data_IF_111852886321
#
_entry.id   IF_111852886321
#
_cell.length_a   1.000
_cell.length_b   1.000
_cell.length_c   1.000
_cell.angle_alpha   90.00
_cell.angle_beta   90.00
_cell.angle_gamma   90.00
#
_symmetry.space_group_name_H-M   'P 1'
#
loop_
_entity.id
_entity.type
_entity.pdbx_description
1 polymer ?
#
# COMPACT_ATOMS: atom_id res chain seq x y z
N UNK A 1 10.09 -3.11 -19.88
CA UNK A 1 9.10 -1.41 -19.00
C UNK A 1 8.44 -2.00 -19.48
N UNK A 2 6.63 -1.58 -19.05
CA UNK A 2 5.33 -1.35 -19.30
C UNK A 2 5.35 -0.62 -19.84
N UNK A 3 5.13 0.93 -19.92
CA UNK A 3 4.99 1.88 -20.98
C UNK A 3 5.22 1.31 -23.04
N UNK A 4 5.76 0.23 -22.86
CA UNK A 4 6.16 -0.10 -24.10
C UNK A 4 5.07 -1.40 -24.74
N UNK A 5 4.50 -1.90 -23.47
CA UNK A 5 3.58 -2.60 -23.73
C UNK A 5 1.77 -1.93 -23.72
N UNK A 6 0.90 -2.66 -24.39
CA UNK A 6 -0.36 -1.54 -24.70
C UNK A 6 -1.11 -1.92 -23.03
N UNK A 7 -0.35 -1.12 -22.33
CA UNK A 7 -0.57 -1.18 -20.94
C UNK A 7 -2.47 -0.53 -20.45
N UNK A 8 -3.23 -0.74 -19.95
CA UNK A 8 -4.42 -0.36 -19.48
C UNK A 8 -3.95 1.20 -18.39
N UNK A 9 -4.18 2.04 -19.38
CA UNK A 9 -3.58 3.00 -18.09
C UNK A 9 -4.34 3.26 -17.27
N UNK A 10 -4.84 3.30 -16.67
CA UNK A 10 -5.77 2.94 -15.30
C UNK A 10 -4.98 2.65 -14.37
N UNK A 11 -4.98 0.78 -15.52
CA UNK A 11 -4.04 -0.15 -14.44
C UNK A 11 -3.19 0.41 -13.93
N UNK A 12 -2.38 1.14 -14.96
CA UNK A 12 -1.16 1.12 -14.34
C UNK A 12 -0.78 2.71 -13.57
N UNK A 13 -1.53 3.88 -13.61
CA UNK A 13 -2.08 4.91 -12.98
C UNK A 13 -1.98 4.16 -11.17
N UNK A 14 -2.88 2.94 -11.56
CA UNK A 14 -3.24 2.72 -10.25
C UNK A 14 -2.36 1.97 -9.59
N UNK A 15 -1.89 1.17 -10.20
CA UNK A 15 -0.16 0.24 -9.54
C UNK A 15 0.95 1.37 -9.23
N UNK A 16 1.25 2.70 -10.20
CA UNK A 16 1.90 4.17 -9.39
C UNK A 16 1.46 4.67 -8.47
N UNK A 17 -0.02 4.75 -8.03
CA UNK A 17 -0.45 5.21 -6.63
C UNK A 17 0.23 4.16 -5.51
N UNK A 18 0.06 2.77 -5.43
CA UNK A 18 0.00 1.66 -5.07
C UNK A 18 1.28 1.91 -4.17
N UNK A 19 2.23 1.79 -5.82
CA UNK A 19 4.02 2.14 -5.46
C UNK A 19 4.32 3.49 -4.48
N UNK A 20 3.71 4.28 -4.95
CA UNK A 20 4.07 5.61 -3.90
C UNK A 20 3.48 5.64 -2.54
N UNK A 21 2.17 5.17 -2.54
CA UNK A 21 1.76 4.90 -0.61
C UNK A 21 2.90 4.10 -0.11
N UNK A 22 3.38 2.90 -1.01
CA UNK A 22 4.18 1.67 -0.01
C UNK A 22 4.93 2.44 0.09
N UNK A 23 5.96 3.20 -1.18
CA UNK A 23 6.95 4.14 -0.52
C UNK A 23 7.00 4.94 0.69
N UNK A 24 6.08 5.56 0.63
CA UNK A 24 5.89 6.88 1.46
C UNK A 24 5.58 6.57 3.11
N UNK A 25 4.52 4.83 3.16
CA UNK A 25 4.49 4.32 4.07
C UNK A 25 5.93 4.43 4.89
N UNK A 26 6.89 3.11 3.57
CA UNK A 26 8.11 2.88 4.37
C UNK A 26 9.00 4.40 4.85
N UNK A 27 8.73 5.65 4.17
CA UNK A 27 9.48 6.41 4.34
C UNK A 27 9.09 7.18 5.92
N UNK A 28 7.70 6.73 6.36
CA UNK A 28 7.11 7.31 7.50
C UNK A 28 6.77 8.63 6.84
N UNK A 29 6.19 8.73 5.53
CA UNK A 29 5.63 10.30 5.50
C UNK A 29 4.41 10.07 5.42
N UNK A 30 4.00 8.75 4.91
CA UNK A 30 2.33 8.93 5.36
C UNK A 30 1.69 7.91 6.71
N UNK A 31 0.99 7.92 7.34
CA UNK A 31 0.68 6.59 7.85
C UNK A 31 0.07 5.83 7.43
N UNK A 32 -0.69 4.80 7.34
CA UNK A 32 -1.06 3.69 7.07
C UNK A 32 -2.76 4.00 6.34
N UNK A 33 -2.95 4.77 7.36
CA UNK A 33 -4.40 5.21 6.72
C UNK A 33 -4.71 5.82 5.59
N UNK A 34 -3.90 7.16 5.65
CA UNK A 34 -3.34 8.03 4.64
C UNK A 34 -2.93 7.09 3.31
N UNK A 35 -1.56 6.52 3.45
CA UNK A 35 -1.18 5.88 2.56
C UNK A 35 -2.18 4.48 1.60
N UNK A 36 -3.11 3.77 2.69
CA UNK A 36 -4.10 3.42 1.73
C UNK A 36 -5.16 3.90 1.26
N UNK A 37 -5.78 5.43 1.45
CA UNK A 37 -6.48 6.30 0.55
C UNK A 37 -5.54 6.48 -0.64
N UNK A 38 -4.46 6.68 -0.44
CA UNK A 38 -3.48 6.95 -1.53
C UNK A 38 -3.86 5.88 -2.69
N UNK A 39 -3.31 4.83 -2.00
CA UNK A 39 -3.64 3.02 -2.95
C UNK A 39 -4.79 2.93 -3.01
N UNK A 40 -6.29 3.57 -2.75
CA UNK A 40 -7.79 3.40 -3.36
C UNK A 40 -7.94 2.05 -2.51
N UNK A 41 -7.84 1.76 -1.60
CA UNK A 41 -7.99 0.30 -0.95
C UNK A 41 -7.87 0.75 1.06
N UNK A 42 -8.68 -0.65 1.38
CA UNK A 42 -8.71 0.16 2.83
C UNK A 42 -7.60 -0.38 3.82
N UNK A 43 -7.54 0.25 4.58
CA UNK A 43 -6.36 0.00 5.61
C UNK A 43 -5.84 -1.47 5.96
N UNK A 44 -6.80 -2.62 6.04
CA UNK A 44 -6.40 -3.75 6.25
C UNK A 44 -5.52 -4.16 5.24
N UNK A 45 -6.29 -4.61 4.16
CA UNK A 45 -6.05 -4.41 3.05
C UNK A 45 -4.59 -3.93 2.47
N UNK A 46 -4.30 -2.64 2.51
CA UNK A 46 -2.82 -2.08 2.37
C UNK A 46 -2.12 -2.70 3.27
N UNK A 47 -2.17 -3.13 4.68
CA UNK A 47 -1.01 -3.56 5.41
C UNK A 47 -0.87 -4.67 5.10
N UNK A 48 -1.85 -5.61 4.60
CA UNK A 48 -1.75 -6.94 4.16
C UNK A 48 -1.06 -7.12 2.42
N UNK A 49 -1.12 -6.27 2.08
CA UNK A 49 -0.42 -6.20 0.65
C UNK A 49 0.97 -6.09 0.85
N UNK A 50 1.32 -5.37 2.26
CA UNK A 50 2.69 -4.58 2.46
C UNK A 50 4.13 -5.75 1.96
N UNK A 51 3.47 -6.90 1.93
CA UNK A 51 4.91 -7.92 1.95
C UNK A 51 5.23 -8.26 1.01
N UNK A 52 3.94 -7.52 -0.26
CA UNK A 52 4.44 -8.21 -1.45
C UNK A 52 5.82 -7.22 -2.27
N UNK A 53 5.69 -6.31 -1.06
CA UNK A 53 6.38 -4.94 -1.68
C UNK A 53 8.05 -4.99 -1.11
N UNK A 54 7.93 -6.18 0.35
CA UNK A 54 8.93 -6.52 1.00
C UNK A 54 9.16 -5.50 1.92
N UNK A 55 7.91 -4.74 2.78
CA UNK A 55 7.92 -3.93 3.27
C UNK A 55 7.33 -3.89 4.82
N UNK A 56 7.60 -4.30 6.09
CA UNK A 56 7.07 -4.66 6.90
C UNK A 56 6.03 -3.50 8.05
N UNK A 57 5.40 -3.75 8.43
CA UNK A 57 4.44 -2.99 8.89
C UNK A 57 4.69 -2.72 10.49
N UNK A 58 4.61 -1.39 11.20
CA UNK A 58 5.01 -1.32 11.87
C UNK A 58 4.67 -2.33 13.22
N UNK A 59 4.63 -2.06 14.38
CA UNK A 59 4.57 -3.22 14.90
C UNK A 59 3.26 -2.68 15.44
N UNK A 60 3.51 -1.45 15.99
CA UNK A 60 1.39 -1.25 16.74
C UNK A 60 0.62 -1.36 15.78
N UNK A 61 1.12 -1.12 14.57
CA UNK A 61 0.02 -1.34 13.43
C UNK A 61 -0.58 -2.83 12.95
N UNK A 62 0.21 -3.50 13.51
CA UNK A 62 0.13 -5.03 13.08
C UNK A 62 -0.61 -5.69 14.88
N UNK A 63 -0.05 -4.84 15.95
CA UNK A 63 -1.29 -5.45 16.57
C UNK A 63 -2.57 -4.48 16.58
N UNK A 64 -2.85 -3.35 16.05
CA UNK A 64 -4.37 -2.81 15.86
C UNK A 64 -4.67 -3.73 14.47
N UNK A 65 -3.99 -4.62 13.75
CA UNK A 65 -4.59 -5.15 12.95
C UNK A 65 -5.49 -6.84 13.50
N UNK A 66 -4.44 -7.27 14.11
CA UNK A 66 -4.69 -8.36 14.75
C UNK A 66 -6.39 -7.80 16.00
N UNK A 67 -6.33 -6.47 16.41
CA UNK A 67 -7.32 -6.39 16.71
C UNK A 67 -8.53 -6.36 16.31
N UNK A 68 -8.50 -5.90 15.13
CA UNK A 68 -9.33 -6.08 14.27
C UNK A 68 -10.32 -7.03 13.66
N UNK A 69 -9.27 -7.89 13.57
CA UNK A 69 -9.47 -9.53 13.01
C UNK A 69 -9.80 -10.24 13.82
N UNK A 70 -9.86 -10.16 15.23
CA UNK A 70 -9.97 -10.80 16.67
C UNK A 70 -11.51 -11.17 17.30
#
# INVERSE_FOLDING_TARGET
MLLAEKVDEVAFARELRILAAVKLYELGRLSSGRAAELAGMPRVEFLLNLKNYKVFPLEAELSDLEAENA
#
